data_IF_697051847688
#
_entry.id   IF_697051847688
#
_cell.length_a   1.000
_cell.length_b   1.000
_cell.length_c   1.000
_cell.angle_alpha   90.00
_cell.angle_beta   90.00
_cell.angle_gamma   90.00
#
_symmetry.space_group_name_H-M   'P 1'
#
loop_
_entity.id
_entity.type
_entity.pdbx_description
1 polymer ?
#
# COMPACT_ATOMS: atom_id res chain seq x y z
N UNK A 1 -9.99 0.45 -50.04
CA UNK A 1 -9.82 -0.82 -49.59
C UNK A 1 -8.98 0.37 -48.26
N UNK A 2 -9.39 1.15 -46.99
CA UNK A 2 -8.44 1.32 -46.31
C UNK A 2 -7.86 0.51 -45.14
N UNK A 3 -6.90 -0.16 -44.89
CA UNK A 3 -5.90 -0.77 -43.73
C UNK A 3 -6.23 0.06 -43.13
N UNK A 4 -6.71 0.75 -41.81
CA UNK A 4 -6.34 1.28 -41.23
C UNK A 4 -5.07 -0.12 -39.81
N UNK A 5 -4.33 0.39 -39.76
CA UNK A 5 -3.28 -0.87 -39.02
C UNK A 5 -3.38 -0.57 -37.87
N UNK A 6 -4.16 -0.97 -36.79
CA UNK A 6 -4.41 -0.68 -35.40
C UNK A 6 -2.88 -0.65 -34.66
N UNK A 7 -2.88 0.86 -33.83
CA UNK A 7 -1.52 1.09 -32.78
C UNK A 7 -1.45 -0.17 -32.15
N UNK A 8 -0.30 -0.37 -32.19
CA UNK A 8 0.23 -1.87 -31.38
C UNK A 8 0.15 -0.76 -30.09
N UNK A 9 -0.80 -1.99 -29.44
CA UNK A 9 -1.30 -1.85 -28.17
C UNK A 9 -0.15 -1.57 -27.44
N UNK A 10 0.44 0.05 -27.23
CA UNK A 10 1.13 0.38 -26.01
C UNK A 10 0.88 -0.49 -24.72
N UNK A 11 1.43 -0.92 -24.29
CA UNK A 11 1.08 -2.25 -22.57
C UNK A 11 1.68 -0.88 -22.43
N UNK A 12 0.26 -0.57 -21.56
CA UNK A 12 0.85 0.49 -20.74
C UNK A 12 1.10 0.26 -18.92
N UNK A 13 2.59 0.29 -19.08
CA UNK A 13 2.88 -0.44 -17.78
C UNK A 13 2.65 0.50 -16.66
N UNK A 14 2.07 -0.37 -16.01
CA UNK A 14 1.27 -0.06 -14.32
C UNK A 14 2.55 0.05 -13.69
N UNK A 15 1.93 1.58 -13.27
CA UNK A 15 3.15 2.14 -12.35
C UNK A 15 3.56 1.37 -11.50
N UNK A 16 4.04 0.48 -10.08
CA UNK A 16 3.90 0.00 -8.86
C UNK A 16 4.26 1.16 -7.77
N UNK A 17 3.29 0.92 -6.99
CA UNK A 17 3.15 1.63 -5.63
C UNK A 17 3.78 0.81 -4.56
N UNK A 18 4.79 1.03 -3.45
CA UNK A 18 5.23 0.18 -2.29
C UNK A 18 4.97 1.72 -0.88
N UNK A 19 3.90 0.70 -0.36
CA UNK A 19 3.55 1.34 1.18
C UNK A 19 3.87 0.66 2.06
N UNK A 20 4.75 1.15 2.66
CA UNK A 20 5.19 0.49 4.44
C UNK A 20 4.21 1.23 5.31
N UNK A 21 3.37 0.49 6.40
CA UNK A 21 2.78 1.05 7.27
C UNK A 21 3.21 0.41 8.52
N UNK A 22 3.86 1.09 9.43
CA UNK A 22 4.25 0.88 10.86
C UNK A 22 2.82 0.40 11.74
N UNK A 23 3.09 -0.84 12.66
CA UNK A 23 2.25 -1.66 13.31
C UNK A 23 2.78 -0.48 14.37
N UNK A 24 2.07 0.89 14.63
CA UNK A 24 1.96 1.73 15.81
C UNK A 24 0.44 1.47 16.85
N UNK A 25 -0.18 0.76 16.26
CA UNK A 25 -1.44 -0.42 17.23
C UNK A 25 -2.86 1.19 17.07
N UNK A 26 -2.85 2.04 17.34
CA UNK A 26 -4.45 2.53 16.73
C UNK A 26 -3.98 3.68 15.35
N UNK A 27 -5.24 3.18 14.36
CA UNK A 27 -5.41 4.04 13.26
C UNK A 27 -6.47 5.01 13.77
N UNK A 28 -5.68 6.40 13.44
CA UNK A 28 -6.03 7.83 13.54
C UNK A 28 -7.48 7.95 12.35
N UNK A 29 -8.13 8.60 12.30
CA UNK A 29 -9.11 9.19 11.07
C UNK A 29 -8.04 9.90 10.28
N UNK A 30 -7.29 10.96 10.84
CA UNK A 30 -5.89 10.96 9.92
C UNK A 30 -5.16 10.04 9.33
N UNK A 31 -5.02 9.09 9.46
CA UNK A 31 -3.78 7.70 8.88
C UNK A 31 -5.11 7.05 7.49
N UNK A 32 -6.58 7.17 7.70
CA UNK A 32 -7.42 6.90 7.15
C UNK A 32 -7.77 7.57 6.11
N UNK A 33 -7.65 8.99 6.14
CA UNK A 33 -8.14 9.93 5.49
C UNK A 33 -6.71 10.43 4.80
N UNK A 34 -5.94 10.30 5.30
CA UNK A 34 -4.46 10.70 4.72
C UNK A 34 -3.76 9.81 3.62
N UNK A 35 -3.99 8.22 3.84
CA UNK A 35 -3.58 7.52 3.21
C UNK A 35 -4.25 6.42 2.75
N UNK A 36 -4.66 5.77 3.93
CA UNK A 36 -5.76 4.45 3.51
C UNK A 36 -6.69 4.46 2.47
N UNK A 37 -7.34 5.49 2.44
CA UNK A 37 -8.24 5.34 1.72
C UNK A 37 -7.91 5.73 -0.03
N UNK A 38 -6.60 6.58 0.16
CA UNK A 38 -5.93 6.91 -1.29
C UNK A 38 -5.77 5.30 -1.90
N UNK A 39 -5.00 4.45 -1.20
CA UNK A 39 -4.59 2.97 -1.51
C UNK A 39 -5.68 2.55 -1.64
N UNK A 40 -6.80 2.81 -1.25
CA UNK A 40 -8.04 1.95 -2.47
C UNK A 40 -8.49 1.90 -3.46
N UNK A 41 -8.61 3.53 -4.11
CA UNK A 41 -8.78 3.93 -5.29
C UNK A 41 -7.66 3.93 -6.10
N UNK A 42 -6.27 3.31 -5.65
CA UNK A 42 -4.86 3.18 -6.41
C UNK A 42 -4.75 1.94 -6.74
N UNK A 43 -5.30 0.85 -6.07
CA UNK A 43 -5.41 -0.26 -6.24
C UNK A 43 -6.00 -0.55 -7.70
N UNK A 44 -7.07 0.00 -8.44
CA UNK A 44 -7.65 -0.25 -9.24
C UNK A 44 -6.91 0.34 -10.85
N UNK A 45 -5.92 1.12 -10.89
CA UNK A 45 -4.93 1.63 -11.66
C UNK A 45 -3.62 1.35 -11.17
N UNK A 46 -2.94 0.83 -10.50
CA UNK A 46 -1.54 0.90 -9.92
C UNK A 46 -1.67 -0.51 -9.55
N UNK A 47 -0.14 -1.26 -9.80
CA UNK A 47 0.32 -2.22 -8.97
C UNK A 47 0.81 -2.29 -7.45
N UNK A 48 -0.07 -2.13 -6.58
CA UNK A 48 -0.02 -1.81 -5.06
C UNK A 48 0.72 -3.19 -4.24
N UNK A 49 1.47 -2.81 -3.37
CA UNK A 49 1.88 -3.81 -2.43
C UNK A 49 2.19 -2.67 -1.44
N UNK A 50 1.22 -3.72 -0.30
CA UNK A 50 1.42 -3.12 1.57
C UNK A 50 1.78 -3.89 2.35
N UNK A 51 3.55 -3.22 2.99
CA UNK A 51 4.01 -3.92 4.09
C UNK A 51 4.05 -3.37 5.05
N UNK A 52 3.70 -4.51 6.21
CA UNK A 52 3.77 -3.74 7.39
C UNK A 52 5.08 -3.69 7.72
N UNK A 53 5.25 -2.55 8.22
CA UNK A 53 7.26 -2.22 8.41
C UNK A 53 7.17 -3.00 10.36
N UNK A 54 7.07 -4.47 10.13
CA UNK A 54 8.03 -5.07 12.00
C UNK A 54 8.91 -4.56 11.72
N UNK A 55 9.77 -4.83 11.23
CA UNK A 55 11.67 -4.47 11.26
C UNK A 55 11.42 -3.10 11.61
N UNK A 56 10.66 -2.66 11.24
CA UNK A 56 11.37 -0.93 11.53
C UNK A 56 10.68 -0.52 12.70
N UNK A 57 9.40 -1.69 13.35
CA UNK A 57 9.09 -0.95 14.87
C UNK A 57 10.28 -2.02 15.69
N UNK A 58 10.78 -2.73 15.46
CA UNK A 58 11.48 -3.02 16.72
C UNK A 58 12.92 -1.99 16.92
N UNK A 59 13.18 -0.81 15.88
CA UNK A 59 14.05 -0.34 16.24
C UNK A 59 13.94 1.06 17.49
N UNK A 60 12.68 0.54 18.16
CA UNK A 60 12.49 1.22 18.92
C UNK A 60 11.92 0.22 20.31
N UNK A 61 12.43 0.53 21.52
CA UNK A 61 11.62 -0.36 22.64
C UNK A 61 9.98 -0.81 22.55
N UNK A 62 9.57 -2.29 22.04
CA UNK A 62 8.34 -2.83 21.87
C UNK A 62 8.48 -3.83 23.14
N UNK A 63 6.75 -3.91 23.14
CA UNK A 63 6.31 -5.27 24.06
C UNK A 63 6.26 -6.22 22.94
N UNK A 64 6.64 -7.07 23.00
CA UNK A 64 6.47 -8.55 21.95
C UNK A 64 4.67 -8.44 21.94
N UNK A 65 4.02 -8.34 23.04
CA UNK A 65 2.72 -9.21 22.64
C UNK A 65 1.88 -8.04 22.46
N UNK A 66 1.71 -6.86 22.54
CA UNK A 66 1.35 -5.67 22.07
C UNK A 66 1.61 -5.42 20.41
N UNK A 67 2.93 -5.45 19.89
CA UNK A 67 3.69 -4.95 18.71
C UNK A 67 2.57 -6.46 17.63
N UNK A 68 2.33 -7.70 18.36
CA UNK A 68 2.20 -8.62 17.94
C UNK A 68 0.50 -8.38 17.43
N UNK A 69 0.01 -8.16 18.16
CA UNK A 69 -1.70 -7.36 18.18
C UNK A 69 -1.76 -6.28 17.41
N UNK A 70 -0.97 -5.13 17.11
CA UNK A 70 -0.65 -4.01 16.31
C UNK A 70 -0.74 -4.67 15.03
N UNK A 71 0.18 -5.60 14.81
CA UNK A 71 0.34 -6.44 12.79
C UNK A 71 -0.82 -6.53 12.90
N UNK A 72 -1.94 -6.88 13.54
CA UNK A 72 -3.08 -7.90 13.24
C UNK A 72 -4.00 -7.14 13.54
N UNK A 73 -3.96 -5.60 13.71
CA UNK A 73 -5.03 -4.91 14.27
C UNK A 73 -5.40 -3.76 12.77
N UNK A 74 -4.25 -4.29 12.02
CA UNK A 74 -3.83 -2.98 11.17
C UNK A 74 -4.66 -3.37 9.15
#
# INVERSE_FOLDING_TARGET
>A
MVFFMNKIDEVKKMKTIFSGIQPSGTLTLGNYLGAMKHFVDLQEDHKCYFCIVDEHAITVPQDRLKLRDNIKSL
#
